data_IF_243877381239
#
_entry.id   IF_243877381239
#
_cell.length_a   1.000
_cell.length_b   1.000
_cell.length_c   1.000
_cell.angle_alpha   90.00
_cell.angle_beta   90.00
_cell.angle_gamma   90.00
#
_symmetry.space_group_name_H-M   'P 1'
#
loop_
_entity.id
_entity.type
_entity.pdbx_description
1 polymer ?
#
# COMPACT_ATOMS: atom_id res chain seq x y z
N UNK A 1 -14.75 -9.71 -24.64
CA UNK A 1 -14.44 -9.41 -22.68
C UNK A 1 -15.62 -8.86 -22.07
N UNK A 2 -15.50 -9.62 -20.84
CA UNK A 2 -16.46 -9.67 -20.47
C UNK A 2 -16.04 -7.64 -19.30
N UNK A 3 -17.10 -7.21 -19.53
CA UNK A 3 -17.23 -5.79 -18.89
C UNK A 3 -17.68 -5.90 -17.47
N UNK A 4 -17.05 -6.06 -17.01
CA UNK A 4 -17.27 -6.35 -15.08
C UNK A 4 -18.14 -4.55 -15.25
N UNK A 5 -19.57 -4.80 -15.04
CA UNK A 5 -20.39 -3.56 -14.54
C UNK A 5 -19.96 -2.90 -13.46
N UNK A 6 -19.74 -1.35 -13.20
CA UNK A 6 -19.64 -0.77 -11.92
C UNK A 6 -20.67 -0.56 -11.50
N UNK A 7 -20.99 -1.36 -10.54
CA UNK A 7 -22.00 -1.79 -9.09
C UNK A 7 -22.40 -0.88 -8.61
N UNK A 8 -20.56 -0.60 -7.94
CA UNK A 8 -20.45 0.10 -6.89
C UNK A 8 -20.40 1.78 -7.26
N UNK A 9 -20.76 2.37 -5.92
CA UNK A 9 -20.65 4.18 -6.67
C UNK A 9 -20.25 4.53 -5.09
N UNK A 10 -19.28 5.73 -5.52
CA UNK A 10 -19.39 6.93 -4.33
C UNK A 10 -19.71 8.10 -5.00
N UNK A 11 -20.40 8.71 -3.31
CA UNK A 11 -20.77 10.20 -3.63
C UNK A 11 -19.96 11.02 -2.58
N UNK A 12 -19.86 12.07 -3.42
CA UNK A 12 -19.49 13.27 -2.59
C UNK A 12 -19.84 14.35 -2.83
N UNK A 13 -20.20 15.15 -1.80
CA UNK A 13 -20.26 16.52 -1.76
C UNK A 13 -19.28 17.33 -1.51
N UNK A 14 -19.33 18.52 -2.25
CA UNK A 14 -18.19 19.37 -2.61
C UNK A 14 -18.45 20.65 -2.41
N UNK A 15 -17.61 21.59 -2.33
CA UNK A 15 -17.79 23.01 -2.17
C UNK A 15 -17.59 23.39 -4.15
N UNK A 16 -18.56 24.37 -4.74
CA UNK A 16 -18.51 24.49 -5.81
C UNK A 16 -17.23 24.72 -6.44
N UNK A 17 -16.18 25.80 -5.98
CA UNK A 17 -14.60 25.98 -6.25
C UNK A 17 -14.16 24.77 -6.23
N UNK A 18 -14.33 23.78 -5.34
CA UNK A 18 -13.35 22.39 -5.17
C UNK A 18 -13.72 21.43 -6.78
N UNK A 19 -15.05 21.22 -7.22
CA UNK A 19 -15.46 20.93 -8.28
C UNK A 19 -15.42 21.24 -9.56
N UNK A 20 -14.88 23.00 -9.52
CA UNK A 20 -14.92 23.93 -10.34
C UNK A 20 -13.39 23.04 -11.13
N UNK A 21 -12.52 23.25 -9.63
CA UNK A 21 -11.13 23.07 -9.92
C UNK A 21 -11.00 21.45 -10.65
N UNK A 22 -11.50 20.50 -10.15
CA UNK A 22 -11.68 19.32 -10.55
C UNK A 22 -12.12 18.68 -12.24
N UNK A 23 -13.20 20.05 -12.23
CA UNK A 23 -13.27 19.83 -13.79
C UNK A 23 -12.38 20.93 -14.45
N UNK A 24 -11.73 21.60 -14.36
CA UNK A 24 -10.56 22.27 -14.95
C UNK A 24 -9.66 20.87 -15.58
N UNK A 25 -9.09 20.57 -14.29
CA UNK A 25 -7.57 19.09 -14.54
C UNK A 25 -8.39 18.32 -15.12
N UNK A 26 -9.69 17.58 -15.05
CA UNK A 26 -10.72 16.37 -16.23
C UNK A 26 -10.35 17.16 -17.44
N UNK A 27 -10.70 18.47 -17.99
CA UNK A 27 -10.54 19.06 -19.21
C UNK A 27 -9.31 18.84 -19.96
N UNK A 28 -8.49 19.48 -18.93
CA UNK A 28 -6.72 19.34 -19.69
C UNK A 28 -6.54 18.10 -19.94
N UNK A 29 -6.95 16.91 -19.75
CA UNK A 29 -6.67 15.53 -19.92
C UNK A 29 -7.10 14.87 -20.73
N UNK A 30 -8.26 16.06 -20.73
CA UNK A 30 -9.24 15.06 -22.69
C UNK A 30 -10.34 14.29 -21.98
N UNK A 31 -10.57 14.15 -20.28
CA UNK A 31 -11.20 12.97 -19.81
C UNK A 31 -12.61 13.81 -18.89
N UNK A 32 -13.48 12.71 -18.83
CA UNK A 32 -14.71 12.91 -18.12
C UNK A 32 -14.10 12.93 -16.28
N UNK A 33 -14.96 14.27 -16.30
CA UNK A 33 -14.86 14.20 -14.75
C UNK A 33 -14.99 12.99 -13.65
N UNK A 34 -15.58 12.02 -14.00
CA UNK A 34 -16.16 10.73 -13.75
C UNK A 34 -14.38 9.47 -13.94
N UNK A 35 -14.04 9.54 -15.30
CA UNK A 35 -13.05 8.99 -15.55
C UNK A 35 -11.85 9.46 -14.51
N UNK A 36 -11.77 10.81 -14.63
CA UNK A 36 -10.46 11.54 -14.07
C UNK A 36 -10.38 11.09 -12.53
N UNK A 37 -11.46 11.54 -12.02
CA UNK A 37 -12.10 10.95 -10.48
C UNK A 37 -11.76 9.38 -10.06
N UNK A 38 -11.71 8.87 -10.70
CA UNK A 38 -11.57 6.96 -10.84
C UNK A 38 -10.32 6.58 -10.63
N UNK A 39 -9.47 7.51 -12.14
CA UNK A 39 -7.65 7.45 -11.88
C UNK A 39 -6.90 7.79 -11.10
N UNK A 40 -7.20 8.92 -10.45
CA UNK A 40 -6.66 9.85 -9.32
C UNK A 40 -7.13 8.51 -8.31
N UNK A 41 -8.60 8.61 -7.95
CA UNK A 41 -8.96 7.82 -6.80
C UNK A 41 -7.73 6.39 -6.91
N UNK A 42 -7.79 5.63 -7.75
CA UNK A 42 -7.41 4.43 -7.45
C UNK A 42 -5.87 4.62 -7.43
N UNK A 43 -5.22 5.23 -8.59
CA UNK A 43 -3.83 5.66 -8.24
C UNK A 43 -3.45 6.26 -6.92
N UNK A 44 -3.88 7.02 -6.35
CA UNK A 44 -3.74 7.64 -4.86
C UNK A 44 -3.51 6.34 -3.90
N UNK A 45 -4.58 5.92 -3.88
CA UNK A 45 -4.79 4.86 -3.11
C UNK A 45 -3.76 3.52 -2.74
N UNK A 46 -3.23 2.97 -4.34
CA UNK A 46 -2.08 2.32 -4.98
C UNK A 46 -1.22 2.57 -3.95
N UNK A 47 -0.93 3.64 -4.18
CA UNK A 47 0.15 4.09 -3.76
C UNK A 47 0.49 4.37 -2.02
N UNK A 48 -0.66 4.93 -1.55
CA UNK A 48 -1.13 4.56 -0.32
C UNK A 48 -0.44 3.03 0.35
N UNK A 49 -1.40 1.98 -0.08
CA UNK A 49 -1.47 0.88 0.04
C UNK A 49 0.00 0.15 -0.11
N UNK A 50 0.54 0.36 -1.50
CA UNK A 50 1.80 -0.15 -1.45
C UNK A 50 3.33 0.84 -0.47
N UNK A 51 3.06 2.04 -0.12
CA UNK A 51 4.12 2.59 0.59
C UNK A 51 3.81 2.26 2.20
N UNK A 52 2.83 1.50 2.47
CA UNK A 52 2.53 1.13 3.91
C UNK A 52 3.39 -0.40 4.19
N UNK A 53 3.32 -1.09 2.87
CA UNK A 53 4.08 -2.36 2.69
C UNK A 53 5.44 -2.43 1.94
N UNK A 54 6.13 -1.40 2.38
CA UNK A 54 7.50 -1.16 1.90
C UNK A 54 7.91 -0.37 2.83
N UNK A 55 9.43 -1.26 3.74
CA UNK A 55 10.18 -1.14 4.38
C UNK A 55 11.04 -0.04 4.01
N UNK A 56 11.40 1.12 4.23
CA UNK A 56 12.93 1.83 3.34
C UNK A 56 13.57 2.01 4.23
N UNK A 57 14.78 1.18 4.18
CA UNK A 57 16.14 0.74 4.70
C UNK A 57 16.97 2.23 4.36
N UNK A 58 17.74 2.98 4.96
CA UNK A 58 19.34 3.65 5.22
C UNK A 58 19.90 2.49 3.93
N UNK A 59 20.99 3.50 3.93
CA UNK A 59 22.27 2.35 3.32
C UNK A 59 23.10 1.84 4.04
N UNK A 60 23.01 2.44 5.43
CA UNK A 60 23.85 1.62 6.01
C UNK A 60 22.46 0.69 6.95
N UNK A 61 21.36 1.07 7.12
CA UNK A 61 20.54 -0.48 7.61
C UNK A 61 20.53 -1.80 6.51
N UNK A 62 20.41 -0.79 5.40
CA UNK A 62 20.25 -2.31 3.78
C UNK A 62 21.81 -2.84 4.23
N UNK A 63 23.11 -2.64 3.88
CA UNK A 63 23.96 -3.27 4.05
C UNK A 63 24.21 -4.39 5.13
N UNK A 64 23.72 -3.85 6.25
CA UNK A 64 23.53 -4.62 7.62
C UNK A 64 22.52 -5.64 7.46
N UNK A 65 21.51 -5.55 6.84
CA UNK A 65 20.39 -6.44 6.67
C UNK A 65 20.27 -7.20 5.39
N UNK A 66 21.44 -7.03 4.64
CA UNK A 66 21.98 -8.09 3.48
C UNK A 66 22.98 -8.63 3.69
N UNK A 67 23.78 -8.14 4.86
CA UNK A 67 25.01 -9.32 5.26
C UNK A 67 24.31 -10.11 6.54
N UNK A 68 22.80 -9.81 6.93
CA UNK A 68 22.54 -10.33 7.72
C UNK A 68 21.63 -11.56 7.46
N UNK A 69 21.28 -11.63 5.68
CA UNK A 69 20.32 -12.74 5.05
C UNK A 69 21.61 -13.52 4.85
N UNK A 70 22.83 -13.17 3.93
CA UNK A 70 24.61 -14.13 3.83
C UNK A 70 24.91 -14.62 4.94
N UNK A 71 24.29 -14.51 5.67
CA UNK A 71 24.77 -15.09 7.33
C UNK A 71 24.04 -16.39 7.87
N UNK A 72 24.41 -17.73 6.68
CA UNK A 72 24.04 -18.85 7.47
C UNK A 72 24.42 -19.22 8.54
N UNK A 73 24.87 -18.99 9.06
CA UNK A 73 25.67 -19.81 10.60
C UNK A 73 24.48 -18.57 11.56
N UNK A 74 24.03 -17.99 11.44
CA UNK A 74 23.12 -17.40 12.49
C UNK A 74 22.17 -18.56 13.75
N UNK A 75 22.29 -18.91 14.87
CA UNK A 75 21.21 -19.62 14.98
C UNK A 75 19.95 -18.64 16.18
N UNK A 76 19.30 -18.82 16.08
CA UNK A 76 17.81 -17.90 17.52
C UNK A 76 18.57 -18.58 18.71
N UNK A 77 18.47 -17.47 19.64
CA UNK A 77 18.93 -17.09 20.71
C UNK A 77 18.26 -17.93 21.68
N UNK A 78 18.48 -18.01 23.01
CA UNK A 78 17.62 -18.93 23.72
C UNK A 78 16.44 -18.71 24.48
N UNK A 79 16.41 -17.22 24.24
CA UNK A 79 14.91 -16.33 24.42
C UNK A 79 13.64 -16.68 23.30
N UNK A 80 14.32 -16.72 22.33
CA UNK A 80 13.58 -17.52 20.82
C UNK A 80 13.07 -18.31 20.83
N UNK A 81 14.05 -19.52 21.25
CA UNK A 81 13.78 -20.58 21.46
C UNK A 81 12.80 -21.44 22.44
N UNK A 82 13.04 -20.54 23.98
CA UNK A 82 11.69 -20.50 24.39
C UNK A 82 10.54 -19.88 24.18
N UNK A 83 10.31 -18.98 23.58
CA UNK A 83 8.97 -18.24 22.76
C UNK A 83 8.26 -19.12 21.96
N UNK A 84 9.04 -19.75 20.99
CA UNK A 84 8.13 -20.93 20.22
C UNK A 84 7.72 -21.93 20.98
N UNK A 85 8.75 -22.19 22.38
CA UNK A 85 8.21 -23.94 22.93
C UNK A 85 6.87 -23.26 24.02
N UNK A 86 6.38 -21.58 24.12
CA UNK A 86 5.89 -21.74 24.87
C UNK A 86 4.32 -21.35 23.70
N UNK A 87 4.83 -20.98 22.62
CA UNK A 87 3.44 -20.78 21.61
C UNK A 87 2.80 -22.68 21.29
N UNK A 88 3.86 -23.83 20.72
CA UNK A 88 3.19 -24.96 20.75
C UNK A 88 2.16 -25.22 21.87
N UNK A 89 2.89 -24.92 23.07
CA UNK A 89 1.83 -25.10 24.53
C UNK A 89 0.65 -24.41 24.42
N UNK A 90 0.47 -23.65 24.31
CA UNK A 90 -0.87 -22.50 24.05
C UNK A 90 -1.79 -23.20 22.31
N UNK A 91 -1.25 -23.57 21.54
CA UNK A 91 -1.42 -23.92 20.46
C UNK A 91 -2.01 -24.99 19.97
N UNK A 92 -1.31 -25.82 20.69
CA UNK A 92 -1.65 -27.60 20.27
C UNK A 92 -2.23 -27.93 21.77
#
# INVERSE_FOLDING_TARGET
>A
MSSAKSTARINFRLRGDLKKTIEDAAAELGQSISDFAVATLVQKARRILRDQQITRLSDRDRKRFVAMLDDSSSMPNEALVKAVKRYRKQVG
#
